data_IF_725431055066
#
_entry.id   IF_725431055066
#
_cell.length_a   1.000
_cell.length_b   1.000
_cell.length_c   1.000
_cell.angle_alpha   90.00
_cell.angle_beta   90.00
_cell.angle_gamma   90.00
#
_symmetry.space_group_name_H-M   'P 1'
#
loop_
_entity.id
_entity.type
_entity.pdbx_description
1 polymer ?
#
# COMPACT_ATOMS: atom_id res chain seq x y z
N UNK A 1 -10.14 2.58 -8.30
CA UNK A 1 -10.74 1.98 -9.70
C UNK A 1 -11.17 0.62 -8.87
N UNK A 2 -10.60 -0.55 -8.34
CA UNK A 2 -10.58 -1.96 -7.48
C UNK A 2 -11.42 -1.12 -6.35
N UNK A 3 -10.85 -0.36 -5.56
CA UNK A 3 -11.59 0.25 -4.44
C UNK A 3 -12.83 0.75 -4.62
N UNK A 4 -13.46 1.67 -5.56
CA UNK A 4 -14.99 1.63 -6.42
C UNK A 4 -15.60 0.87 -6.57
N UNK A 5 -14.98 0.03 -7.57
CA UNK A 5 -16.22 -1.33 -7.71
C UNK A 5 -16.49 -2.06 -6.53
N UNK A 6 -15.22 -2.17 -5.68
CA UNK A 6 -15.81 -3.27 -4.42
C UNK A 6 -17.01 -2.52 -3.84
N UNK A 7 -17.04 -0.83 -3.65
CA UNK A 7 -18.02 -0.25 -2.85
C UNK A 7 -19.05 -0.67 -3.72
N UNK A 8 -19.44 -0.17 -4.52
CA UNK A 8 -20.63 0.06 -5.74
C UNK A 8 -21.20 -1.99 -5.47
N UNK A 9 -20.31 -3.21 -5.51
CA UNK A 9 -20.61 -4.31 -5.93
C UNK A 9 -21.34 -4.90 -4.40
N UNK A 10 -20.60 -4.34 -3.29
CA UNK A 10 -20.72 -3.89 -2.11
C UNK A 10 -21.85 -3.64 -1.39
N UNK A 11 -22.75 -2.99 -2.38
CA UNK A 11 -23.80 -1.86 -2.14
C UNK A 11 -23.58 -0.78 -1.36
N UNK A 12 -22.51 -0.20 -1.42
CA UNK A 12 -22.07 1.14 0.03
C UNK A 12 -22.26 2.25 -0.96
N UNK A 13 -21.63 2.00 -2.34
CA UNK A 13 -21.77 3.31 -3.21
C UNK A 13 -22.45 3.60 -4.10
N UNK A 14 -23.33 4.15 -4.90
CA UNK A 14 -24.28 3.98 -5.82
C UNK A 14 -23.41 4.77 -7.40
N UNK A 15 -22.43 5.27 -7.35
CA UNK A 15 -21.39 5.80 -7.94
C UNK A 15 -19.62 5.83 -8.11
N UNK A 16 -19.10 5.53 -8.75
CA UNK A 16 -18.09 5.97 -9.14
C UNK A 16 -17.26 7.03 -7.93
N UNK A 17 -17.83 8.29 -8.21
CA UNK A 17 -17.67 9.35 -7.90
C UNK A 17 -17.92 9.36 -6.56
N UNK A 18 -18.76 8.95 -6.10
CA UNK A 18 -19.77 8.75 -4.67
C UNK A 18 -17.91 7.86 -3.98
N UNK A 19 -18.08 6.88 -4.06
CA UNK A 19 -17.06 6.07 -4.03
C UNK A 19 -15.43 6.21 -3.36
N UNK A 20 -15.30 6.91 -4.56
CA UNK A 20 -13.77 7.70 -4.58
C UNK A 20 -13.75 8.84 -3.29
N UNK A 21 -14.80 9.19 -3.30
CA UNK A 21 -15.11 10.57 -1.85
C UNK A 21 -14.95 9.80 -0.72
N UNK A 22 -15.81 8.49 -0.56
CA UNK A 22 -15.53 7.92 0.71
C UNK A 22 -14.07 7.04 1.38
N UNK A 23 -13.78 6.57 0.00
CA UNK A 23 -12.60 6.00 -0.13
C UNK A 23 -11.32 7.14 0.67
N UNK A 24 -11.14 8.75 -0.22
CA UNK A 24 -10.38 9.28 -0.01
C UNK A 24 -10.60 9.59 1.68
N UNK A 25 -11.91 9.70 2.20
CA UNK A 25 -12.20 10.50 3.16
C UNK A 25 -11.61 9.32 3.95
N UNK A 26 -11.85 8.04 4.11
CA UNK A 26 -10.86 7.14 4.60
C UNK A 26 -9.83 7.03 4.77
N UNK A 27 -8.72 7.47 3.91
CA UNK A 27 -7.55 7.69 3.88
C UNK A 27 -7.56 9.23 4.66
N UNK A 28 -7.90 10.21 4.00
CA UNK A 28 -7.74 11.46 5.26
C UNK A 28 -7.81 11.93 6.48
N UNK A 29 -8.78 10.87 6.85
CA UNK A 29 -9.97 11.20 8.41
C UNK A 29 -8.17 10.15 9.11
N UNK A 30 -7.52 9.01 8.71
CA UNK A 30 -7.00 8.48 9.27
C UNK A 30 -7.50 7.13 9.76
N UNK A 31 -9.27 6.61 9.14
CA UNK A 31 -9.77 5.98 9.64
C UNK A 31 -9.54 4.62 9.18
N UNK A 32 -8.80 4.63 7.76
CA UNK A 32 -8.21 3.79 7.31
C UNK A 32 -7.13 2.89 7.80
N UNK A 33 -6.01 3.98 8.50
CA UNK A 33 -5.04 3.23 9.36
C UNK A 33 -5.66 2.78 10.28
N UNK A 34 -6.31 3.46 11.25
CA UNK A 34 -6.60 2.65 12.36
C UNK A 34 -7.76 1.05 12.32
N UNK A 35 -8.28 1.70 11.35
CA UNK A 35 -8.60 -0.06 10.56
C UNK A 35 -7.98 -1.12 10.34
N UNK A 36 -6.65 -0.48 10.10
CA UNK A 36 -5.60 -1.46 9.72
C UNK A 36 -4.83 -2.04 10.91
N UNK A 37 -4.48 -1.17 11.59
CA UNK A 37 -3.95 -1.79 13.43
C UNK A 37 -4.78 -3.07 13.81
N UNK A 38 -6.31 -2.92 13.71
CA UNK A 38 -7.39 -2.94 14.50
C UNK A 38 -7.32 -4.74 13.68
N UNK A 39 -7.05 -4.80 12.34
CA UNK A 39 -7.09 -6.01 11.57
C UNK A 39 -5.94 -6.54 12.09
N UNK A 40 -4.77 -5.94 12.08
CA UNK A 40 -3.18 -6.80 12.82
C UNK A 40 -3.57 -7.07 13.86
N UNK A 41 -3.93 -6.57 14.89
CA UNK A 41 -4.22 -7.13 16.14
C UNK A 41 -4.81 -7.88 16.26
N UNK A 42 -6.33 -8.30 15.46
CA UNK A 42 -7.13 -8.98 15.36
C UNK A 42 -6.20 -10.64 15.09
N UNK A 43 -5.26 -10.80 14.31
CA UNK A 43 -4.88 -11.47 13.47
C UNK A 43 -3.56 -11.96 14.76
N UNK A 44 -3.39 -10.80 15.83
CA UNK A 44 -2.53 -11.36 17.13
C UNK A 44 -0.78 -10.85 16.34
N UNK A 45 -1.15 -9.64 15.80
CA UNK A 45 0.46 -9.13 14.97
C UNK A 45 0.80 -8.04 15.85
N UNK A 46 1.89 -7.27 15.72
CA UNK A 46 2.01 -6.07 16.55
C UNK A 46 1.95 -5.13 15.95
N UNK A 47 0.88 -4.73 16.66
CA UNK A 47 0.76 -2.93 15.95
C UNK A 47 2.00 -2.47 16.27
N UNK A 48 2.69 -2.06 17.54
CA UNK A 48 3.67 -1.25 17.08
C UNK A 48 4.45 -1.56 16.18
N UNK A 49 4.86 -2.29 15.17
CA UNK A 49 5.33 -2.27 14.08
C UNK A 49 4.44 -1.43 12.95
N UNK A 50 3.43 -1.13 13.06
CA UNK A 50 2.36 -0.52 12.35
C UNK A 50 2.70 1.36 12.61
N UNK A 51 3.03 1.17 14.04
CA UNK A 51 3.77 2.83 14.15
C UNK A 51 4.97 3.09 14.02
N UNK A 52 5.99 2.43 14.17
CA UNK A 52 7.06 2.69 14.17
C UNK A 52 7.65 1.53 13.33
N UNK A 53 7.94 1.58 11.95
CA UNK A 53 7.90 0.92 10.62
C UNK A 53 9.69 0.54 10.99
N UNK A 54 10.45 0.86 12.22
CA UNK A 54 11.83 0.77 12.38
C UNK A 54 12.01 -0.44 12.46
N UNK A 55 10.60 -1.13 13.89
CA UNK A 55 10.68 -2.60 13.97
C UNK A 55 10.13 -3.44 13.09
N UNK A 56 10.08 -3.17 11.83
CA UNK A 56 9.80 -4.28 10.88
C UNK A 56 11.59 -4.77 11.16
N UNK A 57 11.43 -6.27 10.33
CA UNK A 57 12.43 -7.37 10.04
C UNK A 57 13.46 -5.93 8.67
N UNK A 58 14.62 -5.99 9.01
CA UNK A 58 15.53 -5.19 7.99
C UNK A 58 16.71 -6.14 7.48
N UNK A 59 16.57 -5.94 5.99
CA UNK A 59 18.10 -6.71 5.97
C UNK A 59 18.80 -6.14 6.12
N UNK A 60 19.81 -7.20 6.48
CA UNK A 60 21.33 -7.26 6.89
C UNK A 60 22.29 -6.51 5.66
N UNK A 61 21.78 -6.32 4.58
CA UNK A 61 22.75 -5.16 3.59
C UNK A 61 21.60 -4.76 2.33
N UNK A 62 21.78 -3.31 2.31
CA UNK A 62 21.39 -2.37 1.45
C UNK A 62 21.99 -1.89 0.72
N UNK A 63 21.95 -2.31 -0.49
CA UNK A 63 22.81 -1.90 -1.52
C UNK A 63 22.25 -0.55 -2.62
N UNK A 64 22.66 0.21 -3.20
CA UNK A 64 22.34 1.32 -3.83
C UNK A 64 22.61 0.64 -4.97
N UNK A 65 21.65 0.91 -6.32
CA UNK A 65 21.98 0.80 -7.70
C UNK A 65 21.93 2.39 -8.55
N UNK A 66 23.03 2.40 -9.00
CA UNK A 66 22.62 4.06 -9.48
C UNK A 66 22.43 3.61 -11.62
N UNK A 67 22.18 4.55 -11.79
CA UNK A 67 21.87 4.84 -13.47
C UNK A 67 23.69 5.38 -13.64
N UNK A 68 23.72 4.69 -15.01
CA UNK A 68 24.83 4.42 -15.36
C UNK A 68 25.24 6.09 -16.31
N UNK A 69 24.21 6.40 -16.81
CA UNK A 69 24.19 7.73 -17.42
C UNK A 69 22.86 8.43 -16.99
N UNK A 70 22.89 9.27 -17.62
CA UNK A 70 21.55 10.66 -17.22
C UNK A 70 20.62 10.31 -18.57
N UNK A 71 19.54 10.46 -17.98
CA UNK A 71 18.24 10.61 -18.72
C UNK A 71 16.78 10.14 -18.03
N UNK A 72 15.93 9.66 -18.54
CA UNK A 72 14.38 9.50 -18.22
C UNK A 72 14.42 7.72 -18.09
N UNK A 73 13.78 7.81 -17.29
CA UNK A 73 13.08 5.93 -17.47
C UNK A 73 11.54 6.08 -18.25
N UNK A 74 12.37 4.92 -19.24
CA UNK A 74 11.00 4.77 -20.15
C UNK A 74 10.12 3.40 -19.84
N UNK A 75 11.23 2.14 -19.28
CA UNK A 75 10.46 1.49 -18.78
C UNK A 75 11.01 0.86 -17.64
N UNK A 76 9.73 0.24 -16.77
CA UNK A 76 10.64 -0.70 -15.36
C UNK A 76 9.80 -2.37 -16.02
N UNK A 77 10.81 -2.98 -15.86
CA UNK A 77 10.21 -4.31 -15.92
C UNK A 77 9.70 -5.29 -15.10
N UNK A 78 8.52 -5.13 -15.26
CA UNK A 78 7.89 -6.07 -13.20
C UNK A 78 8.16 -6.93 -13.41
N UNK A 79 8.28 -8.13 -14.74
CA UNK A 79 8.44 -9.40 -14.15
C UNK A 79 10.03 -9.74 -14.00
N UNK A 80 10.93 -8.92 -14.43
CA UNK A 80 12.56 -9.38 -14.39
C UNK A 80 12.28 -8.84 -12.58
N UNK A 81 12.30 -7.41 -12.01
CA UNK A 81 12.15 -6.89 -10.95
C UNK A 81 11.73 -8.48 -10.01
N UNK A 82 10.51 -8.47 -10.50
CA UNK A 82 9.56 -9.84 -9.45
C UNK A 82 10.44 -11.25 -9.42
N UNK A 83 11.35 -11.58 -10.44
CA UNK A 83 12.14 -12.83 -10.62
C UNK A 83 13.18 -12.53 -9.40
N UNK A 84 13.79 -11.22 -9.21
CA UNK A 84 15.13 -10.88 -8.61
C UNK A 84 14.52 -10.88 -7.34
N UNK A 85 13.48 -10.79 -6.69
CA UNK A 85 12.73 -10.32 -5.32
C UNK A 85 12.10 -11.92 -4.82
N UNK A 86 12.54 -12.66 -5.28
CA UNK A 86 11.80 -14.62 -5.28
C UNK A 86 12.70 -15.32 -4.47
#
# INVERSE_FOLDING_TARGET
>A
QAGEIMLIQGKIAESEKEARKLLEEAVSSGKAFEMFKSMVKAQGGSVEMIDDTSLLPKSKYVTEVKSEKDGNIKVLHSEKLGILAM
#
